data_IF_015851821803
#
_entry.id   IF_015851821803
#
_cell.length_a   1.000
_cell.length_b   1.000
_cell.length_c   1.000
_cell.angle_alpha   90.00
_cell.angle_beta   90.00
_cell.angle_gamma   90.00
#
_symmetry.space_group_name_H-M   'P 1'
#
loop_
_entity.id
_entity.type
_entity.pdbx_description
1 polymer ?
#
# COMPACT_ATOMS: atom_id res chain seq x y z
N UNK A 1 10.46 11.85 7.51
CA UNK A 1 8.67 12.02 6.40
C UNK A 1 8.31 10.59 5.90
N UNK A 2 7.31 9.99 5.74
CA UNK A 2 6.49 8.73 5.54
C UNK A 2 5.43 9.01 4.77
N UNK A 3 5.19 8.53 3.34
CA UNK A 3 4.10 8.22 2.90
C UNK A 3 3.02 6.57 2.86
N UNK A 4 1.87 6.96 2.73
CA UNK A 4 1.37 5.31 2.75
C UNK A 4 0.48 5.72 1.08
N UNK A 5 0.73 4.77 0.49
CA UNK A 5 0.02 4.19 -0.56
C UNK A 5 -0.75 3.28 -1.06
N UNK A 6 -2.08 3.89 -0.49
CA UNK A 6 -3.02 2.91 -0.65
C UNK A 6 -4.21 2.65 -1.50
N UNK A 7 -4.28 1.26 -1.65
CA UNK A 7 -5.10 0.79 -2.67
C UNK A 7 -6.14 -0.24 -2.05
N UNK A 8 -7.62 -0.11 -2.57
CA UNK A 8 -8.94 -1.08 -2.45
C UNK A 8 -8.75 -2.51 -2.95
N UNK A 9 -8.36 -3.91 -1.92
CA UNK A 9 -7.77 -5.04 -2.48
C UNK A 9 -9.25 -5.59 -3.53
N UNK A 10 -10.22 -5.15 -3.29
CA UNK A 10 -11.32 -5.60 -4.02
C UNK A 10 -11.45 -4.95 -5.08
N UNK A 11 -10.73 -3.85 -5.82
CA UNK A 11 -10.94 -3.23 -6.80
C UNK A 11 -9.55 -2.93 -7.35
N UNK A 12 -9.35 -3.63 -8.80
CA UNK A 12 -8.27 -3.73 -9.58
C UNK A 12 -7.40 -2.18 -10.14
N UNK A 13 -8.48 -1.61 -10.61
CA UNK A 13 -8.86 -0.51 -10.89
C UNK A 13 -7.50 0.94 -10.06
N UNK A 14 -7.75 0.54 -9.31
CA UNK A 14 -7.34 1.12 -7.97
C UNK A 14 -5.66 0.90 -7.56
N UNK A 15 -5.25 -0.31 -7.58
CA UNK A 15 -4.08 -0.86 -8.17
C UNK A 15 -3.58 -0.59 -8.90
N UNK A 16 -4.17 -0.43 -10.45
CA UNK A 16 -3.75 0.19 -11.59
C UNK A 16 -2.76 1.63 -11.46
N UNK A 17 -3.52 2.49 -10.69
CA UNK A 17 -3.37 3.85 -10.15
C UNK A 17 -1.60 3.62 -9.17
N UNK A 18 -1.47 3.07 -8.62
CA UNK A 18 -0.64 3.04 -7.69
C UNK A 18 0.77 3.19 -8.32
N UNK A 19 1.29 3.25 -9.66
CA UNK A 19 2.63 3.00 -9.95
C UNK A 19 2.41 4.63 -10.35
N UNK A 20 1.29 5.18 -10.74
CA UNK A 20 1.01 6.67 -11.30
C UNK A 20 1.53 7.56 -9.81
N UNK A 21 0.72 6.94 -8.94
CA UNK A 21 0.98 7.91 -7.39
C UNK A 21 2.45 7.68 -6.93
N UNK A 22 3.01 6.47 -7.09
CA UNK A 22 4.54 6.48 -6.51
C UNK A 22 5.76 7.23 -7.41
N UNK A 23 5.09 7.31 -8.62
CA UNK A 23 5.93 8.37 -9.70
C UNK A 23 6.22 9.99 -8.90
N UNK A 24 4.57 10.49 -8.97
CA UNK A 24 4.33 11.46 -8.79
C UNK A 24 4.85 11.90 -7.22
N UNK A 25 4.94 10.91 -6.16
CA UNK A 25 5.27 11.19 -4.88
C UNK A 25 6.94 10.76 -4.95
N UNK A 26 7.59 10.35 -6.01
CA UNK A 26 8.91 10.45 -6.12
C UNK A 26 9.61 11.89 -6.55
N UNK A 27 8.81 11.98 -7.40
CA UNK A 27 9.10 13.50 -8.21
C UNK A 27 9.03 14.58 -7.33
N UNK A 28 8.14 14.67 -6.36
CA UNK A 28 7.68 15.99 -5.55
C UNK A 28 8.41 16.13 -3.76
N UNK A 29 8.63 14.57 -3.45
CA UNK A 29 9.33 14.38 -2.29
C UNK A 29 10.55 14.20 -1.92
N UNK A 30 10.91 14.32 -0.77
CA UNK A 30 12.43 13.98 -0.11
C UNK A 30 13.09 12.56 -0.55
N UNK A 31 14.10 12.78 -1.46
CA UNK A 31 14.68 11.46 -1.53
C UNK A 31 14.77 10.42 -0.51
N UNK A 32 14.64 10.82 0.48
CA UNK A 32 14.73 9.85 1.81
C UNK A 32 13.03 9.87 2.13
N UNK A 33 12.38 9.47 1.53
CA UNK A 33 10.97 9.29 2.15
C UNK A 33 10.74 8.10 2.50
N UNK A 34 10.07 7.57 3.22
CA UNK A 34 10.00 5.98 3.35
C UNK A 34 8.59 5.99 2.66
N UNK A 35 8.04 5.05 1.98
CA UNK A 35 6.73 4.93 1.40
C UNK A 35 6.44 3.50 1.46
N UNK A 36 5.42 3.24 1.71
CA UNK A 36 4.30 1.89 1.93
C UNK A 36 3.38 1.55 1.28
N UNK A 37 2.94 0.83 0.50
CA UNK A 37 2.15 0.39 -0.24
C UNK A 37 1.13 -0.40 0.77
N UNK A 38 0.04 -0.26 1.09
CA UNK A 38 -1.44 -0.65 1.88
C UNK A 38 -2.53 -1.10 0.66
N UNK A 39 -2.74 -2.34 1.08
CA UNK A 39 -3.83 -3.47 0.64
C UNK A 39 -4.99 -2.65 1.23
N UNK A 40 -5.91 -1.93 1.20
CA UNK A 40 -6.94 -1.58 2.19
C UNK A 40 -7.95 -2.55 1.76
N UNK A 41 -8.94 -2.63 3.03
CA UNK A 41 -9.95 -3.98 2.93
C UNK A 41 -10.26 -5.03 2.46
N UNK A 42 -8.93 -5.62 3.41
CA UNK A 42 -8.74 -6.51 3.38
C UNK A 42 -9.31 -7.67 4.53
N UNK A 43 -10.73 -6.81 4.86
CA UNK A 43 -12.12 -7.86 5.27
C UNK A 43 -12.66 -8.32 3.96
N UNK A 44 -12.48 -7.71 2.46
CA UNK A 44 -13.50 -8.47 1.62
C UNK A 44 -12.85 -9.45 0.81
N UNK A 45 -12.07 -10.14 1.66
CA UNK A 45 -11.40 -11.41 0.85
C UNK A 45 -11.97 -11.73 -0.21
N UNK A 46 -13.12 -12.08 0.06
CA UNK A 46 -14.24 -13.40 -0.48
C UNK A 46 -14.26 -12.50 -2.66
N UNK A 47 -13.68 -11.21 -2.09
CA UNK A 47 -14.04 -9.95 -3.49
C UNK A 47 -12.52 -9.66 -3.86
N UNK A 48 -11.43 -10.28 -3.62
CA UNK A 48 -10.70 -9.97 -3.54
C UNK A 48 -9.79 -9.98 -5.46
N UNK A 49 -9.72 -8.60 -5.75
CA UNK A 49 -9.38 -8.54 -7.18
C UNK A 49 -7.91 -8.36 -7.65
N UNK A 50 -6.87 -8.22 -6.31
CA UNK A 50 -5.79 -7.71 -6.16
C UNK A 50 -5.20 -8.96 -5.44
N UNK A 51 -4.34 -9.67 -5.81
CA UNK A 51 -3.59 -10.47 -5.64
C UNK A 51 -2.17 -10.50 -4.68
N UNK A 52 -2.51 -10.92 -3.00
CA UNK A 52 -1.63 -10.57 -2.27
C UNK A 52 -0.17 -10.38 -2.89
N UNK A 53 0.33 -11.38 -3.53
CA UNK A 53 1.43 -11.63 -3.82
C UNK A 53 1.99 -10.75 -4.89
N UNK A 54 0.93 -10.30 -5.73
CA UNK A 54 1.35 -9.40 -6.91
C UNK A 54 1.58 -8.18 -6.51
N UNK A 55 0.98 -7.41 -5.58
CA UNK A 55 1.28 -6.70 -4.45
C UNK A 55 2.37 -6.37 -3.66
N UNK A 56 2.42 -7.60 -2.90
CA UNK A 56 3.88 -7.91 -2.40
C UNK A 56 5.58 -7.63 -3.54
N UNK A 57 4.74 -8.31 -4.73
CA UNK A 57 6.34 -8.15 -5.65
C UNK A 57 6.30 -7.25 -6.29
N UNK A 58 5.55 -6.50 -6.59
CA UNK A 58 5.41 -4.60 -6.57
C UNK A 58 6.43 -3.71 -5.79
N UNK A 59 5.64 -4.02 -4.67
CA UNK A 59 6.06 -3.56 -3.26
C UNK A 59 7.99 -3.45 -3.21
N UNK A 60 8.81 -5.09 -3.17
CA UNK A 60 9.51 -5.23 -3.06
C UNK A 60 10.22 -4.78 -4.76
N UNK A 61 10.12 -4.98 -5.67
CA UNK A 61 10.45 -4.33 -7.14
C UNK A 61 10.76 -2.99 -7.05
N UNK A 62 9.69 -2.10 -6.79
CA UNK A 62 9.65 -0.74 -6.36
C UNK A 62 10.61 -0.34 -4.99
N UNK A 63 11.07 -0.97 -3.97
CA UNK A 63 11.83 -0.72 -2.60
C UNK A 63 10.93 -0.22 -1.43
N UNK A 64 9.58 -1.01 -1.83
CA UNK A 64 8.73 -0.14 -0.64
C UNK A 64 8.39 -1.12 0.10
N UNK A 65 7.99 -0.72 1.40
CA UNK A 65 7.21 -1.67 2.43
C UNK A 65 5.57 -1.87 2.04
N UNK A 66 5.20 -2.97 2.40
CA UNK A 66 3.74 -3.29 2.18
C UNK A 66 3.64 -4.55 3.17
N UNK A 67 1.80 -3.52 3.32
CA UNK A 67 1.12 -4.18 4.57
C UNK A 67 -0.60 -4.02 3.64
N UNK A 68 -1.36 -5.24 4.01
CA UNK A 68 -2.58 -5.17 4.23
C UNK A 68 -3.34 -4.84 5.41
N UNK A 69 -3.99 -4.12 5.55
CA UNK A 69 -4.93 -3.40 6.32
C UNK A 69 -6.49 -3.39 6.12
N UNK A 70 -7.70 -3.57 6.99
CA UNK A 70 -8.94 -3.30 7.11
C UNK A 70 -9.59 -2.59 7.98
N UNK A 71 -9.15 -0.93 7.69
CA UNK A 71 -10.50 0.19 8.25
C UNK A 71 -11.04 -0.14 8.65
N UNK A 72 -12.35 -1.24 8.47
CA UNK A 72 -13.80 -1.39 8.98
C UNK A 72 -13.09 -2.16 10.63
N UNK A 73 -12.50 -3.53 10.25
CA UNK A 73 -12.47 -4.37 11.71
C UNK A 73 -11.03 -3.85 12.47
N UNK A 74 -10.34 -2.62 11.69
CA UNK A 74 -8.56 -1.92 12.33
C UNK A 74 -8.02 -3.13 12.47
N UNK A 75 -8.17 -4.26 11.62
CA UNK A 75 -6.70 -5.13 11.25
C UNK A 75 -5.69 -4.43 10.44
N UNK A 76 -4.18 -4.16 11.18
CA UNK A 76 -2.91 -4.11 11.02
C UNK A 76 -3.39 -2.37 10.50
N UNK A 77 -4.16 -1.87 11.18
CA UNK A 77 -4.06 -0.49 10.87
C UNK A 77 -2.58 0.23 11.56
N UNK A 78 -2.81 -0.02 12.79
CA UNK A 78 -1.46 0.15 14.26
C UNK A 78 -0.09 -0.01 13.45
N UNK A 79 -0.27 -1.05 12.89
CA UNK A 79 1.09 -1.69 12.34
C UNK A 79 1.35 -1.08 11.22
N UNK A 80 0.31 -1.04 10.56
CA UNK A 80 1.12 0.46 9.42
C UNK A 80 1.79 2.17 9.62
N UNK A 81 1.22 2.20 10.63
CA UNK A 81 1.66 3.61 11.40
C UNK A 81 3.20 3.51 11.77
N UNK A 82 2.93 2.33 12.99
CA UNK A 82 4.36 2.58 13.52
C UNK A 82 5.45 1.52 12.48
N UNK A 83 4.86 1.01 11.54
CA UNK A 83 5.80 0.70 10.57
C UNK A 83 6.95 1.71 9.70
N UNK A 84 5.46 2.90 9.54
CA UNK A 84 6.35 3.99 9.11
C UNK A 84 7.46 5.15 9.85
N UNK A 85 6.86 5.00 11.01
CA UNK A 85 7.81 5.66 12.00
C UNK A 85 9.12 4.98 12.59
N UNK A 86 9.03 4.28 12.11
CA UNK A 86 10.92 3.10 12.55
C UNK A 86 11.38 2.84 11.64
#
# INVERSE_FOLDING_TARGET
>A
VGALLVYDIAKHLTYENVERWLRELRDHADQNIVIMLVGNKSDLRHLRSVPTDEAKLFAERNGLSFIETSALDSTNVETAFQNILT
#
